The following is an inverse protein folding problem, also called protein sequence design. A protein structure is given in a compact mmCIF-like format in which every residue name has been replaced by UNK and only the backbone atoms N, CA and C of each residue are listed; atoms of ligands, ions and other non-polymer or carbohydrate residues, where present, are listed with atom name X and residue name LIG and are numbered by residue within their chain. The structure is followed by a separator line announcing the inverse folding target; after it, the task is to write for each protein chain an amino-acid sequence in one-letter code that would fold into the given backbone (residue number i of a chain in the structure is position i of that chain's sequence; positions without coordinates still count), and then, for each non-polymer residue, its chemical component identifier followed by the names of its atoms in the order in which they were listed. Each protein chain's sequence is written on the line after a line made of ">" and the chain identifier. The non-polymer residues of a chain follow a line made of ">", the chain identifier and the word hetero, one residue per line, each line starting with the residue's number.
data_IF_989632287617
#
_entry.id   IF_989632287617
#
_cell.length_a   1.000
_cell.length_b   1.000
_cell.length_c   1.000
_cell.angle_alpha   90.00
_cell.angle_beta   90.00
_cell.angle_gamma   90.00
#
_symmetry.space_group_name_H-M   'P 1'
#
loop_
_entity.id
_entity.type
_entity.pdbx_description
1 polymer ?
#
# COMPACT_ATOMS: atom_id res chain seq x y z
N UNK A 1 -4.91 20.32 -17.07
CA UNK A 1 -4.63 18.14 -16.63
C UNK A 1 -4.88 18.52 -15.12
N UNK A 2 -6.20 17.80 -14.33
CA UNK A 2 -6.12 17.22 -13.01
C UNK A 2 -6.35 15.90 -12.80
N UNK A 3 -6.07 15.07 -14.18
CA UNK A 3 -6.64 13.76 -13.54
C UNK A 3 -5.26 12.76 -13.29
N UNK A 4 -4.06 13.22 -12.47
CA UNK A 4 -2.90 12.21 -12.13
C UNK A 4 -3.59 12.03 -10.89
N UNK A 5 -3.99 13.17 -9.83
CA UNK A 5 -3.95 12.75 -8.21
C UNK A 5 -4.81 11.70 -7.97
N UNK A 6 -5.62 11.26 -8.94
CA UNK A 6 -7.00 9.89 -8.71
C UNK A 6 -6.50 8.63 -9.28
N UNK A 7 -5.42 9.00 -10.23
CA UNK A 7 -5.69 7.86 -10.85
C UNK A 7 -5.29 6.51 -10.71
N UNK A 8 -4.22 6.43 -9.12
CA UNK A 8 -4.33 5.24 -8.96
C UNK A 8 -5.41 4.45 -8.40
N UNK A 9 -6.06 5.64 -7.71
CA UNK A 9 -7.04 5.44 -6.82
C UNK A 9 -8.42 4.19 -7.59
N UNK A 10 -8.85 5.44 -8.83
CA UNK A 10 -9.47 4.68 -9.72
C UNK A 10 -9.52 3.39 -10.51
N UNK A 11 -7.89 3.11 -10.83
CA UNK A 11 -7.23 1.79 -11.42
C UNK A 11 -7.45 0.84 -10.10
N UNK A 12 -7.02 0.91 -9.01
CA UNK A 12 -7.16 -0.22 -8.34
C UNK A 12 -8.62 -0.60 -8.23
N UNK A 13 -9.74 0.69 -8.00
CA UNK A 13 -11.02 0.39 -7.73
C UNK A 13 -11.82 -0.26 -8.86
N UNK A 14 -11.17 -0.34 -10.28
CA UNK A 14 -11.78 -0.89 -11.32
C UNK A 14 -11.24 -1.51 -12.60
N UNK A 15 -9.51 -1.89 -12.58
CA UNK A 15 -8.86 -2.50 -13.17
C UNK A 15 -8.90 -3.90 -13.01
N UNK A 16 -9.69 -4.84 -14.00
CA UNK A 16 -9.47 -6.31 -14.11
C UNK A 16 -8.28 -7.03 -13.63
N UNK A 17 -7.13 -5.87 -13.86
CA UNK A 17 -5.56 -6.63 -13.95
C UNK A 17 -5.17 -6.64 -12.04
N UNK A 18 -6.09 -6.49 -11.66
CA UNK A 18 -6.15 -6.55 -10.29
C UNK A 18 -7.18 -7.78 -9.50
N UNK A 19 -8.00 -8.38 -10.36
CA UNK A 19 -8.52 -9.89 -10.05
C UNK A 19 -7.77 -10.89 -9.60
N UNK A 20 -7.93 -10.94 -8.39
CA UNK A 20 -7.33 -12.59 -7.32
C UNK A 20 -6.10 -11.58 -6.46
N UNK A 21 -6.09 -10.19 -6.75
CA UNK A 21 -4.82 -10.14 -6.01
C UNK A 21 -5.41 -9.24 -4.97
N UNK A 22 -5.32 -9.70 -3.87
CA UNK A 22 -5.78 -8.76 -2.55
C UNK A 22 -4.53 -8.32 -1.42
N UNK A 23 -4.94 -7.14 -0.98
CA UNK A 23 -4.31 -6.77 -0.01
C UNK A 23 -3.13 -5.79 -0.62
N UNK A 24 -2.66 -5.81 -1.50
CA UNK A 24 -1.35 -5.00 -2.25
C UNK A 24 -1.76 -3.57 -2.55
N UNK A 25 -0.55 -3.60 -2.81
CA UNK A 25 -0.22 -1.64 -2.39
C UNK A 25 -0.09 -1.37 -3.87
N UNK A 26 -0.38 -0.27 -4.42
CA UNK A 26 -0.69 0.18 -5.69
C UNK A 26 -0.17 1.43 -5.95
N UNK A 27 0.72 1.85 -6.58
CA UNK A 27 1.67 3.22 -6.87
C UNK A 27 1.39 3.16 -8.55
N UNK A 28 1.37 4.54 -9.07
CA UNK A 28 1.31 4.97 -10.56
C UNK A 28 0.90 3.67 -11.70
N UNK A 29 -0.70 3.37 -11.27
CA UNK A 29 -1.51 2.71 -11.91
C UNK A 29 -0.66 1.31 -12.05
N UNK A 30 -0.40 0.83 -10.67
CA UNK A 30 0.17 -0.31 -10.90
C UNK A 30 0.07 -1.35 -9.39
N UNK A 31 0.29 -2.65 -9.62
CA UNK A 31 0.98 -2.69 -8.24
C UNK A 31 2.62 -2.53 -8.03
N UNK A 32 3.08 -2.10 -6.61
CA UNK A 32 3.99 -1.52 -6.85
C UNK A 32 5.03 -2.40 -6.61
N UNK A 33 6.62 -2.50 -6.60
CA UNK A 33 7.44 -3.36 -5.74
C UNK A 33 7.87 -3.20 -4.60
N UNK A 34 8.81 -4.04 -3.85
CA UNK A 34 8.96 -3.51 -2.85
C UNK A 34 10.11 -2.91 -2.69
N UNK A 35 10.45 -1.46 -2.20
CA UNK A 35 11.45 -0.59 -2.04
C UNK A 35 12.42 -1.49 -0.88
N UNK A 36 13.94 -1.73 -1.35
CA UNK A 36 14.33 -2.23 -0.52
C UNK A 36 15.78 -1.05 -0.72
N UNK A 37 15.66 0.17 -1.37
CA UNK A 37 17.14 1.27 -1.48
C UNK A 37 16.64 2.71 -0.58
N UNK A 38 17.60 3.12 -0.34
CA UNK A 38 17.42 4.11 0.65
C UNK A 38 16.92 5.38 0.09
N UNK A 39 16.46 5.19 -0.82
CA UNK A 39 16.55 6.90 -1.46
C UNK A 39 15.25 6.73 -2.64
N UNK A 40 14.83 5.11 -2.33
CA UNK A 40 13.25 4.79 -3.25
C UNK A 40 12.35 5.73 -2.80
N UNK A 41 11.97 6.89 -3.52
CA UNK A 41 10.77 7.58 -3.86
C UNK A 41 9.25 6.76 -3.51
N UNK A 42 9.52 5.76 -4.43
CA UNK A 42 8.20 5.21 -5.01
C UNK A 42 8.54 3.29 -4.62
N UNK A 43 7.84 2.84 -4.40
CA UNK A 43 7.47 1.26 -3.83
C UNK A 43 7.19 0.71 -2.39
N UNK A 44 6.55 0.22 -2.01
CA UNK A 44 6.36 -0.40 -0.92
C UNK A 44 7.85 -0.78 -0.12
N UNK A 45 7.33 0.25 0.95
CA UNK A 45 9.07 0.10 2.56
C UNK A 45 8.41 -1.74 3.15
N UNK A 46 9.57 -2.33 3.34
CA UNK A 46 9.46 -3.76 3.88
C UNK A 46 8.95 -3.89 5.09
N UNK A 47 8.67 -2.82 6.04
CA UNK A 47 8.53 -2.82 7.39
C UNK A 47 6.82 -2.68 7.06
N UNK A 48 6.28 -2.03 5.92
CA UNK A 48 4.91 -1.58 5.85
C UNK A 48 4.22 -3.02 5.04
N UNK A 49 5.26 -3.80 4.97
CA UNK A 49 4.35 -5.26 4.39
C UNK A 49 4.96 -6.35 5.81
N UNK A 50 5.48 -6.17 7.19
CA UNK A 50 5.55 -6.81 8.08
C UNK A 50 3.87 -7.48 8.75
N UNK A 51 3.71 -8.26 8.58
CA UNK A 51 2.62 -8.85 9.67
C UNK A 51 2.65 -8.77 10.78
N UNK A 52 3.97 -9.03 11.19
CA UNK A 52 4.14 -8.87 12.94
C UNK A 52 4.06 -7.98 13.54
N UNK A 53 4.29 -6.72 12.66
CA UNK A 53 4.29 -5.28 12.89
C UNK A 53 2.96 -4.88 13.18
N UNK A 54 2.45 -5.25 11.65
CA UNK A 54 0.86 -4.57 11.78
C UNK A 54 0.07 -5.53 13.22
N UNK A 55 0.32 -6.74 13.21
CA UNK A 55 -0.22 -7.31 14.41
C UNK A 55 -0.10 -6.51 15.68
N UNK A 56 1.27 -6.38 15.89
CA UNK A 56 1.52 -5.46 17.22
C UNK A 56 0.72 -4.15 16.82
N UNK A 57 0.87 -3.45 16.00
CA UNK A 57 -0.19 -2.13 15.89
C UNK A 57 -1.17 -2.57 16.47
N UNK A 58 -2.01 -3.15 15.64
CA UNK A 58 -3.55 -2.98 15.94
C UNK A 58 -3.86 -3.64 17.10
N UNK A 59 -2.88 -4.91 17.84
CA UNK A 59 -2.97 -5.16 19.25
C UNK A 59 -2.93 -3.92 20.44
N UNK A 60 -1.97 -2.66 19.79
CA UNK A 60 -1.75 -1.96 20.89
C UNK A 60 -2.41 -0.55 20.61
N UNK A 61 -3.19 -0.08 19.74
CA UNK A 61 -3.67 0.81 19.65
C UNK A 61 -4.93 0.88 20.43
N UNK A 62 -5.77 0.23 20.39
CA UNK A 62 -6.81 0.18 21.70
C UNK A 62 -6.40 1.07 22.74
N UNK A 63 -5.17 0.17 23.42
CA UNK A 63 -4.91 0.58 24.70
C UNK A 63 -4.32 2.60 24.84
N UNK A 64 -4.10 2.84 23.50
CA UNK A 64 -3.36 4.15 23.53
C UNK A 64 -4.45 4.92 23.64
N UNK A 65 -5.68 4.64 22.98
CA UNK A 65 -6.69 5.68 23.05
C UNK A 65 -8.28 4.66 23.52
N UNK A 66 -7.92 4.09 25.08
CA UNK A 66 -8.71 3.97 25.90
C UNK A 66 -8.63 3.75 27.17
#
# INVERSE_FOLDING_TARGET
>A
TISEGAATIVWCATSPQLEGFGGVYCENVNISHISTEKNDKVGVKPWAIDKDLALKLWNETPQLFG
#
